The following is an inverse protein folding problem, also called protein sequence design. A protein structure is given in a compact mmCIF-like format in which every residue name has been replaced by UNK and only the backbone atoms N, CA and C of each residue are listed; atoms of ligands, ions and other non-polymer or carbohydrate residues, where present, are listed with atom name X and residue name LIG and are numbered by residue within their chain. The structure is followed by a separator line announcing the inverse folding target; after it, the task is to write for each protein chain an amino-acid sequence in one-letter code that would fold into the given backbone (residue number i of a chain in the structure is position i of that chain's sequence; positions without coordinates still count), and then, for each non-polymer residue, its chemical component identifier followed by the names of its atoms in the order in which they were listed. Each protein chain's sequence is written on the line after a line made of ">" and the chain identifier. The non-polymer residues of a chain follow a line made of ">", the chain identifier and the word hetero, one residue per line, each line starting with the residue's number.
data_IF_996982943045
#
_entry.id   IF_996982943045
#
_cell.length_a   1.000
_cell.length_b   1.000
_cell.length_c   1.000
_cell.angle_alpha   90.00
_cell.angle_beta   90.00
_cell.angle_gamma   90.00
#
_symmetry.space_group_name_H-M   'P 1'
#
loop_
_entity.id
_entity.type
_entity.pdbx_description
1 polymer ?
#
# COMPACT_ATOMS: atom_id res chain seq x y z
N UNK A 1 -28.09 57.99 -7.21
CA UNK A 1 -27.42 58.96 -8.40
C UNK A 1 -28.20 59.27 -9.37
N UNK A 2 -28.69 60.00 -9.81
CA UNK A 2 -29.80 59.62 -11.58
C UNK A 2 -28.73 59.97 -12.31
N UNK A 3 -29.16 59.62 -13.75
CA UNK A 3 -28.28 60.26 -14.59
C UNK A 3 -28.37 61.48 -15.03
N UNK A 4 -29.47 62.21 -14.36
CA UNK A 4 -29.31 63.54 -14.77
C UNK A 4 -28.65 64.20 -13.45
N UNK A 5 -28.68 63.44 -12.26
CA UNK A 5 -27.27 64.36 -11.44
C UNK A 5 -25.57 64.24 -11.81
N UNK A 6 -25.63 62.83 -12.60
CA UNK A 6 -24.31 62.24 -12.76
C UNK A 6 -23.84 63.14 -14.27
N UNK A 7 -24.52 63.85 -15.30
CA UNK A 7 -24.36 64.78 -15.91
C UNK A 7 -24.93 66.04 -14.95
N UNK A 8 -24.51 66.21 -14.27
CA UNK A 8 -24.52 67.68 -13.36
C UNK A 8 -25.69 68.60 -13.09
N UNK A 9 -26.74 67.61 -13.64
CA UNK A 9 -28.13 68.71 -12.98
C UNK A 9 -28.46 69.34 -11.29
N UNK A 10 -29.36 70.19 -11.57
CA UNK A 10 -29.24 70.37 -9.86
C UNK A 10 -30.33 69.58 -8.71
N UNK A 11 -31.09 68.50 -9.63
CA UNK A 11 -31.57 67.88 -9.30
C UNK A 11 -31.18 66.84 -8.23
N UNK A 12 -30.64 66.83 -7.13
CA UNK A 12 -30.35 65.62 -5.73
C UNK A 12 -31.23 64.32 -5.82
N UNK A 13 -30.75 63.43 -6.29
CA UNK A 13 -31.43 62.33 -6.35
C UNK A 13 -31.34 61.51 -4.80
N UNK A 14 -32.61 61.83 -3.91
CA UNK A 14 -32.66 61.06 -3.05
C UNK A 14 -32.57 59.73 -2.42
N UNK A 15 -33.03 59.08 -2.92
CA UNK A 15 -33.52 57.34 -3.15
C UNK A 15 -31.92 56.61 -3.00
N UNK A 16 -32.00 55.05 -2.96
CA UNK A 16 -31.25 54.38 -2.87
C UNK A 16 -29.81 54.52 -3.54
N UNK A 17 -28.73 54.54 -3.29
CA UNK A 17 -27.26 54.67 -3.59
C UNK A 17 -27.03 53.76 -4.97
N UNK A 18 -26.98 54.25 -6.18
CA UNK A 18 -27.06 53.45 -7.70
C UNK A 18 -26.14 52.17 -7.89
N UNK A 19 -25.17 52.39 -7.16
CA UNK A 19 -23.95 51.08 -7.04
C UNK A 19 -25.01 50.24 -5.93
N UNK A 20 -25.87 50.45 -4.70
CA UNK A 20 -26.47 49.67 -4.33
C UNK A 20 -27.25 48.72 -4.72
N UNK A 21 -28.10 49.19 -5.61
CA UNK A 21 -29.28 48.80 -6.30
C UNK A 21 -28.49 47.87 -7.60
N UNK A 22 -27.63 48.15 -7.96
CA UNK A 22 -27.21 47.11 -8.96
C UNK A 22 -26.25 46.32 -8.69
N UNK A 23 -26.22 46.17 -7.27
CA UNK A 23 -25.29 44.96 -6.81
C UNK A 23 -25.14 43.44 -7.02
N UNK A 24 -26.97 43.40 -6.80
CA UNK A 24 -27.79 42.29 -6.67
C UNK A 24 -28.23 42.17 -8.05
N UNK A 25 -28.09 42.80 -8.87
CA UNK A 25 -28.84 42.70 -10.07
C UNK A 25 -28.06 41.61 -11.52
N UNK A 26 -26.84 41.59 -11.10
CA UNK A 26 -26.14 40.58 -11.90
C UNK A 26 -25.93 40.70 -13.66
N UNK A 27 -25.96 42.24 -13.26
CA UNK A 27 -25.02 42.86 -15.29
C UNK A 27 -23.96 42.59 -15.05
N UNK A 28 -23.56 41.64 -16.41
CA UNK A 28 -22.46 41.39 -16.67
C UNK A 28 -21.91 42.83 -17.92
N UNK A 29 -20.72 42.49 -18.10
CA UNK A 29 -20.02 43.32 -18.84
C UNK A 29 -20.51 43.26 -20.77
N UNK A 30 -21.31 42.70 -20.69
CA UNK A 30 -21.73 42.38 -21.82
C UNK A 30 -23.10 43.30 -22.24
N UNK A 31 -23.58 43.10 -21.20
CA UNK A 31 -25.07 43.75 -20.94
C UNK A 31 -24.78 45.41 -20.57
N UNK A 32 -23.90 45.78 -19.46
CA UNK A 32 -23.69 47.05 -19.63
C UNK A 32 -22.83 47.61 -20.92
N UNK A 33 -22.57 47.24 -21.38
CA UNK A 33 -21.86 47.20 -23.22
C UNK A 33 -23.00 47.83 -23.86
N UNK A 34 -23.65 47.31 -23.67
CA UNK A 34 -24.87 47.52 -24.77
C UNK A 34 -26.04 48.16 -24.32
N UNK A 35 -25.97 48.45 -23.12
CA UNK A 35 -26.61 49.63 -22.02
C UNK A 35 -25.85 50.81 -22.50
N UNK A 36 -24.78 51.17 -22.98
CA UNK A 36 -23.51 51.98 -23.26
C UNK A 36 -24.07 52.58 -24.24
N UNK A 37 -24.01 51.29 -25.72
CA UNK A 37 -24.84 51.37 -26.66
C UNK A 37 -25.83 52.05 -27.35
N UNK A 38 -26.86 51.32 -26.73
CA UNK A 38 -28.43 52.04 -26.45
C UNK A 38 -28.15 53.87 -26.11
N UNK A 39 -27.71 54.24 -25.00
CA UNK A 39 -27.31 55.21 -24.49
C UNK A 39 -26.68 56.33 -25.28
N UNK A 40 -25.83 55.70 -26.13
CA UNK A 40 -25.08 56.70 -27.23
C UNK A 40 -25.93 56.93 -28.86
N UNK A 41 -26.49 55.69 -28.97
CA UNK A 41 -27.41 55.88 -29.98
C UNK A 41 -28.65 56.53 -29.68
N UNK A 42 -29.34 57.08 -28.75
CA UNK A 42 -30.14 57.99 -28.03
C UNK A 42 -29.72 59.14 -28.21
N UNK A 43 -28.52 59.75 -27.48
CA UNK A 43 -27.63 60.76 -27.50
C UNK A 43 -27.61 61.17 -29.29
N UNK A 44 -27.61 60.29 -30.15
CA UNK A 44 -27.14 60.56 -31.47
C UNK A 44 -28.55 61.37 -31.82
N UNK A 45 -29.79 59.97 -31.61
CA UNK A 45 -30.63 60.60 -32.22
C UNK A 45 -31.61 61.70 -31.87
N UNK A 46 -31.53 62.51 -30.70
CA UNK A 46 -31.87 63.74 -30.30
C UNK A 46 -30.50 64.81 -30.52
N UNK A 47 -29.57 64.58 -31.11
CA UNK A 47 -28.55 65.67 -31.86
C UNK A 47 -28.07 66.28 -30.97
N UNK A 48 -27.44 65.77 -29.80
CA UNK A 48 -26.84 66.04 -28.99
C UNK A 48 -25.46 66.31 -29.42
N UNK A 49 -24.01 67.25 -29.30
CA UNK A 49 -23.18 67.52 -29.88
C UNK A 49 -22.11 66.22 -29.61
N UNK A 50 -21.37 66.13 -30.60
CA UNK A 50 -20.20 65.10 -30.33
C UNK A 50 -19.30 65.14 -28.99
N UNK A 51 -18.86 65.84 -28.86
CA UNK A 51 -18.07 66.40 -27.99
C UNK A 51 -18.79 65.96 -26.39
N UNK A 52 -20.28 66.88 -26.58
CA UNK A 52 -20.70 66.53 -24.95
C UNK A 52 -21.40 65.51 -25.25
N UNK A 53 -21.57 64.36 -25.74
CA UNK A 53 -21.80 62.98 -26.04
C UNK A 53 -20.79 61.97 -24.98
N UNK A 54 -19.24 62.43 -25.53
CA UNK A 54 -18.35 61.68 -25.49
C UNK A 54 -18.09 61.82 -23.68
N UNK A 55 -18.62 63.22 -23.66
CA UNK A 55 -18.21 63.41 -22.36
C UNK A 55 -19.59 62.67 -20.89
N UNK A 56 -20.50 62.31 -21.56
CA UNK A 56 -21.16 62.13 -21.00
C UNK A 56 -21.24 60.61 -20.78
N UNK A 57 -21.00 59.76 -22.01
CA UNK A 57 -20.61 58.17 -22.10
C UNK A 57 -19.15 58.28 -21.13
N UNK A 58 -17.75 59.01 -20.86
CA UNK A 58 -16.99 58.62 -20.06
C UNK A 58 -17.41 58.91 -18.37
N UNK A 59 -18.17 59.62 -18.44
CA UNK A 59 -18.46 59.68 -16.53
C UNK A 59 -19.75 58.23 -16.63
N UNK A 60 -20.30 57.60 -17.10
CA UNK A 60 -20.68 56.62 -16.77
C UNK A 60 -20.21 55.24 -17.21
N UNK A 61 -19.58 55.49 -18.33
CA UNK A 61 -18.24 54.17 -18.23
C UNK A 61 -17.18 53.89 -16.70
N UNK A 62 -16.61 54.94 -16.45
CA UNK A 62 -16.02 54.89 -15.50
C UNK A 62 -16.72 54.52 -13.73
N UNK A 63 -18.28 55.12 -13.92
CA UNK A 63 -19.04 54.83 -12.78
C UNK A 63 -19.13 53.25 -13.31
N UNK A 64 -19.40 52.77 -14.28
CA UNK A 64 -19.91 50.95 -14.62
C UNK A 64 -18.96 50.47 -14.17
N UNK A 65 -17.21 50.86 -14.65
CA UNK A 65 -15.97 49.83 -14.64
C UNK A 65 -16.07 49.60 -12.90
N UNK A 66 -16.31 51.00 -11.91
CA UNK A 66 -16.30 50.70 -10.62
C UNK A 66 -17.32 49.49 -9.76
N UNK A 67 -17.82 49.03 -10.91
CA UNK A 67 -19.16 48.52 -10.33
C UNK A 67 -18.18 47.29 -10.26
N UNK A 68 -18.04 46.72 -11.73
CA UNK A 68 -17.63 45.28 -12.53
C UNK A 68 -16.52 45.20 -11.43
N UNK A 69 -15.53 45.66 -10.97
CA UNK A 69 -14.25 45.77 -10.55
C UNK A 69 -14.41 45.40 -8.89
N UNK A 70 -15.46 45.29 -8.43
CA UNK A 70 -15.59 45.26 -7.09
C UNK A 70 -16.63 43.50 -6.77
N UNK A 71 -16.83 43.93 -8.14
CA UNK A 71 -17.81 42.16 -8.15
C UNK A 71 -16.84 40.78 -8.77
N UNK A 72 -16.09 41.71 -9.44
CA UNK A 72 -14.81 40.50 -9.87
C UNK A 72 -13.93 40.31 -8.79
N UNK A 73 -13.41 41.61 -8.07
CA UNK A 73 -12.89 41.33 -6.26
C UNK A 73 -13.91 40.08 -5.46
N UNK A 74 -14.76 40.39 -5.19
CA UNK A 74 -15.63 39.68 -4.77
C UNK A 74 -15.95 38.74 -5.23
N UNK A 75 -15.67 37.92 -5.98
CA UNK A 75 -15.97 36.56 -6.80
C UNK A 75 -14.75 36.00 -6.71
N UNK A 76 -13.65 36.61 -7.15
CA UNK A 76 -12.30 36.55 -6.51
C UNK A 76 -11.75 35.83 -5.32
N UNK A 77 -12.58 36.70 -3.99
CA UNK A 77 -12.54 35.87 -2.79
C UNK A 77 -13.04 34.86 -2.54
N UNK A 78 -14.12 35.10 -3.15
CA UNK A 78 -15.17 34.05 -3.02
C UNK A 78 -14.38 32.50 -3.02
N UNK A 79 -14.02 32.79 -4.38
CA UNK A 79 -13.50 31.03 -5.06
C UNK A 79 -12.19 30.86 -4.11
N UNK A 80 -11.08 32.17 -3.58
CA UNK A 80 -10.49 31.33 -2.82
C UNK A 80 -10.48 30.99 -1.58
N UNK A 81 -11.52 32.06 -1.03
CA UNK A 81 -12.42 31.15 0.58
C UNK A 81 -12.90 29.69 0.32
N UNK A 82 -13.35 29.05 -1.15
CA UNK A 82 -13.69 27.59 -1.71
C UNK A 82 -12.57 26.83 -1.62
N UNK A 83 -11.62 27.38 -2.42
CA UNK A 83 -10.43 26.36 -2.97
C UNK A 83 -9.67 26.20 -1.63
N UNK A 84 -9.53 27.22 -0.20
CA UNK A 84 -8.79 27.06 0.71
C UNK A 84 -10.10 26.52 1.77
N UNK A 85 -10.44 26.21 1.65
CA UNK A 85 -11.72 25.28 2.49
C UNK A 85 -11.56 23.58 1.79
N UNK A 86 -11.41 23.44 0.51
CA UNK A 86 -11.15 22.11 -0.20
C UNK A 86 -9.50 21.75 0.69
N UNK A 87 -8.58 23.06 0.36
CA UNK A 87 -7.41 22.17 0.86
C UNK A 87 -6.87 21.81 2.36
N UNK A 88 -7.82 22.72 2.98
CA UNK A 88 -8.11 21.95 4.35
C UNK A 88 -9.06 20.95 4.77
N UNK A 89 -9.50 20.18 3.92
CA UNK A 89 -10.46 19.46 4.27
C UNK A 89 -9.84 18.20 3.42
N UNK A 90 -9.21 18.75 2.64
CA UNK A 90 -8.13 17.49 2.10
C UNK A 90 -6.84 17.24 2.72
N UNK A 91 -6.23 18.21 3.59
CA UNK A 91 -5.02 18.40 4.72
C UNK A 91 -5.60 17.63 5.87
N UNK A 92 -6.96 17.54 6.47
CA UNK A 92 -7.55 17.11 7.68
C UNK A 92 -7.86 15.61 7.36
N UNK A 93 -8.09 15.38 5.87
CA UNK A 93 -8.11 13.92 5.71
C UNK A 93 -7.10 13.28 5.94
N UNK A 94 -5.80 13.45 5.10
CA UNK A 94 -4.38 13.26 5.11
C UNK A 94 -4.05 13.24 6.66
N UNK A 95 -4.06 13.92 7.49
CA UNK A 95 -3.76 13.95 8.99
C UNK A 95 -4.54 13.21 9.42
N UNK A 96 -5.53 12.91 9.38
CA UNK A 96 -6.21 11.41 9.83
C UNK A 96 -6.07 10.13 9.24
N UNK A 97 -5.21 10.15 8.26
CA UNK A 97 -5.29 9.22 7.54
C UNK A 97 -3.75 8.47 7.82
N UNK A 98 -3.17 9.55 8.34
CA UNK A 98 -1.47 8.61 8.85
C UNK A 98 -1.30 9.00 10.14
N UNK A 99 -2.46 9.48 11.19
CA UNK A 99 -2.70 9.08 12.60
C UNK A 99 -3.29 7.77 12.83
N UNK A 100 -4.42 7.55 12.13
CA UNK A 100 -4.12 5.99 11.78
C UNK A 100 -3.67 5.08 11.40
N UNK A 101 -2.53 5.21 10.34
CA UNK A 101 -1.36 4.00 10.25
C UNK A 101 -0.42 4.18 11.08
N UNK A 102 -0.53 5.56 11.59
CA UNK A 102 0.85 5.33 13.02
C UNK A 102 0.43 4.39 14.15
N UNK A 103 -1.06 3.88 14.52
CA UNK A 103 -1.54 3.09 15.14
C UNK A 103 -1.30 1.83 15.50
N UNK A 104 -1.10 1.45 16.56
CA UNK A 104 -0.97 -0.35 16.68
C UNK A 104 -2.29 -1.10 15.77
N UNK A 105 -1.40 -1.98 15.22
CA UNK A 105 -2.48 -2.84 14.33
C UNK A 105 -4.11 -3.32 15.36
N UNK A 106 -3.95 -3.64 15.95
CA UNK A 106 -5.04 -3.99 17.18
C UNK A 106 -6.13 -3.04 16.84
N UNK A 107 -5.69 -1.85 17.38
CA UNK A 107 -6.51 -0.28 16.74
C UNK A 107 -6.99 -0.29 15.86
N UNK A 108 -6.35 -0.60 14.75
CA UNK A 108 -7.08 -0.19 13.40
C UNK A 108 -7.69 -1.77 12.95
N UNK A 109 -7.74 -2.54 13.73
CA UNK A 109 -8.71 -3.61 13.26
C UNK A 109 -10.05 -3.74 14.13
N UNK A 110 -10.18 -2.64 15.07
CA UNK A 110 -11.17 -2.60 16.16
C UNK A 110 -11.31 -2.79 17.77
N UNK A 111 -9.79 -3.36 18.18
CA UNK A 111 -9.87 -4.05 19.19
C UNK A 111 -9.62 -5.49 19.31
N UNK A 112 -9.84 -5.88 20.80
CA UNK A 112 -10.23 -6.86 21.26
C UNK A 112 -11.42 -7.76 20.46
N UNK A 113 -12.20 -7.25 20.99
CA UNK A 113 -13.80 -7.67 20.19
C UNK A 113 -13.83 -8.51 18.35
N UNK A 114 -12.78 -7.70 18.00
CA UNK A 114 -12.39 -7.60 16.75
C UNK A 114 -11.87 -8.58 16.42
N UNK A 115 -10.67 -9.00 17.51
CA UNK A 115 -9.97 -10.35 17.57
C UNK A 115 -11.00 -11.70 17.87
N UNK A 116 -11.39 -11.16 18.92
CA UNK A 116 -12.64 -12.45 19.76
C UNK A 116 -13.53 -13.04 18.24
N UNK A 117 -13.93 -12.03 17.57
CA UNK A 117 -14.67 -12.48 16.14
C UNK A 117 -13.69 -13.27 15.33
N UNK A 118 -12.84 -12.66 14.96
CA UNK A 118 -11.86 -12.77 14.16
C UNK A 118 -11.39 -14.77 14.70
N UNK A 119 -11.05 -14.67 15.86
CA UNK A 119 -11.04 -16.51 16.65
C UNK A 119 -11.58 -17.47 16.35
N UNK A 120 -13.39 -16.88 16.36
CA UNK A 120 -14.26 -17.84 16.45
C UNK A 120 -14.47 -18.09 14.63
N UNK A 121 -14.34 -17.28 13.70
CA UNK A 121 -14.34 -17.73 12.40
C UNK A 121 -13.23 -18.74 12.04
N UNK A 122 -12.00 -18.20 12.26
CA UNK A 122 -10.83 -19.24 12.11
C UNK A 122 -10.87 -20.90 12.66
N UNK A 123 -11.52 -20.75 13.93
CA UNK A 123 -11.69 -21.94 14.40
C UNK A 123 -12.82 -22.38 13.54
N UNK A 124 -14.16 -22.00 13.73
CA UNK A 124 -14.92 -22.77 12.58
C UNK A 124 -13.91 -23.25 11.36
N UNK A 125 -13.41 -22.88 10.85
CA UNK A 125 -12.40 -23.44 9.78
C UNK A 125 -11.58 -24.31 10.21
N UNK A 126 -10.59 -24.07 10.69
CA UNK A 126 -9.80 -25.20 11.70
C UNK A 126 -10.38 -26.83 11.89
N UNK A 127 -11.47 -26.53 12.37
CA UNK A 127 -11.98 -27.52 12.96
C UNK A 127 -12.78 -28.44 11.55
N UNK A 128 -12.92 -27.89 10.53
CA UNK A 128 -13.76 -28.47 9.30
C UNK A 128 -12.39 -28.64 8.37
N UNK A 129 -11.49 -28.64 8.29
CA UNK A 129 -10.04 -28.98 7.59
C UNK A 129 -9.59 -30.52 8.38
N UNK A 130 -9.51 -30.82 6.99
CA UNK A 130 -8.96 -32.59 7.64
C UNK A 130 -7.69 -32.60 8.20
N UNK A 131 -6.74 -31.70 7.48
CA UNK A 131 -5.18 -31.09 7.71
C UNK A 131 -5.05 -30.68 9.29
N UNK A 132 -5.56 -29.78 9.71
CA UNK A 132 -5.59 -28.73 10.88
C UNK A 132 -6.44 -29.31 11.77
N UNK A 133 -7.60 -29.74 11.62
CA UNK A 133 -8.92 -29.83 12.59
C UNK A 133 -8.23 -31.35 13.34
N UNK A 134 -6.88 -32.27 12.67
CA UNK A 134 -6.36 -33.01 13.52
C UNK A 134 -5.94 -33.29 14.65
N UNK A 135 -5.51 -31.58 14.86
CA UNK A 135 -4.02 -31.22 15.72
C UNK A 135 -5.68 -30.70 17.41
N UNK A 136 -6.60 -30.50 17.21
CA UNK A 136 -7.58 -30.18 17.71
C UNK A 136 -8.57 -30.79 18.17
N UNK A 137 -8.44 -31.68 17.39
CA UNK A 137 -10.02 -33.05 17.94
C UNK A 137 -10.59 -33.45 19.74
N UNK A 138 -8.94 -33.19 20.06
CA UNK A 138 -8.84 -33.20 21.69
C UNK A 138 -8.35 -32.61 23.11
N UNK A 139 -8.77 -31.18 22.26
CA UNK A 139 -8.56 -30.02 23.05
C UNK A 139 -9.51 -29.16 23.50
N UNK A 140 -9.48 -28.58 24.36
CA UNK A 140 -10.29 -27.63 24.84
C UNK A 140 -10.63 -26.43 23.92
N UNK A 141 -11.57 -26.39 23.20
CA UNK A 141 -11.48 -25.43 22.01
C UNK A 141 -11.84 -24.38 22.50
N UNK A 142 -12.22 -23.86 23.52
CA UNK A 142 -13.01 -22.43 24.28
C UNK A 142 -11.79 -21.95 24.87
N UNK A 143 -11.26 -22.68 25.32
CA UNK A 143 -9.65 -22.44 25.99
C UNK A 143 -8.85 -21.85 24.78
N UNK A 144 -8.26 -23.17 23.97
CA UNK A 144 -7.51 -22.77 22.23
C UNK A 144 -7.75 -20.99 21.57
N UNK A 145 -8.91 -20.93 21.85
CA UNK A 145 -9.81 -19.78 20.97
C UNK A 145 -9.17 -18.04 21.83
N UNK A 146 -9.62 -18.55 23.21
CA UNK A 146 -9.08 -17.62 24.24
C UNK A 146 -7.46 -17.24 24.23
N UNK A 147 -6.77 -18.10 24.16
CA UNK A 147 -5.32 -18.39 24.29
C UNK A 147 -5.00 -17.64 23.22
N UNK A 148 -5.29 -17.84 21.61
CA UNK A 148 -5.40 -17.54 20.61
C UNK A 148 -5.69 -16.01 20.55
N UNK A 149 -6.28 -16.00 20.53
CA UNK A 149 -7.21 -14.14 20.59
C UNK A 149 -6.06 -12.85 21.74
N UNK A 150 -5.72 -13.91 23.17
CA UNK A 150 -4.80 -13.14 23.80
C UNK A 150 -3.67 -12.65 23.07
N UNK A 151 -2.83 -14.09 22.24
CA UNK A 151 -1.60 -13.76 21.82
C UNK A 151 -2.47 -12.83 20.40
N UNK A 152 -2.63 -13.01 19.79
CA UNK A 152 -2.93 -11.97 18.73
C UNK A 152 -3.28 -10.49 18.88
N UNK A 153 -3.80 -10.66 20.37
CA UNK A 153 -3.83 -8.97 20.74
C UNK A 153 -2.32 -8.52 21.00
N UNK A 154 -1.72 -9.02 21.79
CA UNK A 154 -0.21 -8.69 21.72
C UNK A 154 0.20 -8.29 20.76
N UNK A 155 0.53 -10.12 19.32
CA UNK A 155 1.16 -9.46 18.33
C UNK A 155 0.80 -8.07 17.27
N UNK A 156 -0.67 -8.10 17.62
CA UNK A 156 -0.78 -6.63 16.78
C UNK A 156 -0.49 -5.23 17.57
N UNK A 157 0.02 -5.32 18.60
CA UNK A 157 0.40 -3.93 19.81
C UNK A 157 -0.59 -3.75 20.33
N UNK A 158 -1.40 -4.98 21.04
CA UNK A 158 -2.11 -4.33 22.10
C UNK A 158 -1.21 -4.79 23.43
N UNK A 159 -1.97 -4.15 24.67
CA UNK A 159 -1.39 -3.69 26.00
C UNK A 159 -1.55 -5.04 27.02
N UNK A 160 -1.84 -5.96 26.25
CA UNK A 160 -2.22 -7.59 26.62
C UNK A 160 -1.01 -8.04 27.07
N UNK A 161 -0.08 -9.27 27.54
CA UNK A 161 0.79 -9.90 27.99
C UNK A 161 0.12 -11.37 27.66
N UNK A 162 0.30 -12.04 26.90
CA UNK A 162 0.18 -13.51 27.18
C UNK A 162 0.92 -13.97 27.87
N UNK A 163 -0.09 -14.73 28.46
CA UNK A 163 0.62 -15.42 29.58
C UNK A 163 0.33 -17.02 29.60
N UNK A 164 0.16 -17.60 28.45
CA UNK A 164 0.48 -18.98 27.99
C UNK A 164 1.70 -19.82 27.65
N UNK A 165 2.16 -20.81 27.18
CA UNK A 165 3.35 -21.70 27.30
C UNK A 165 3.95 -20.75 25.98
N UNK A 166 5.23 -20.61 26.32
CA UNK A 166 6.06 -20.21 25.40
C UNK A 166 5.79 -21.19 23.50
N UNK A 167 5.78 -20.21 22.22
CA UNK A 167 5.19 -20.72 21.41
C UNK A 167 6.67 -21.93 21.09
N UNK A 168 7.41 -22.33 21.15
CA UNK A 168 8.71 -23.24 21.21
C UNK A 168 7.91 -24.31 21.88
N UNK A 169 7.74 -24.02 23.31
CA UNK A 169 7.73 -25.22 23.99
C UNK A 169 6.17 -25.41 23.99
N UNK A 170 5.43 -24.72 23.26
CA UNK A 170 3.37 -25.28 23.27
C UNK A 170 3.99 -26.40 22.18
N UNK A 171 4.50 -26.07 21.48
CA UNK A 171 4.53 -26.97 19.57
C UNK A 171 5.36 -27.82 19.69
N UNK A 172 6.49 -28.09 20.29
CA UNK A 172 7.80 -28.75 20.27
C UNK A 172 7.56 -30.20 19.55
N UNK A 173 6.32 -30.72 19.96
CA UNK A 173 5.97 -31.99 20.12
C UNK A 173 5.40 -32.54 19.08
N UNK A 174 4.73 -31.42 18.39
CA UNK A 174 3.29 -31.48 17.34
C UNK A 174 3.83 -31.89 16.06
N UNK A 175 5.42 -32.09 15.53
CA UNK A 175 5.80 -32.79 13.83
C UNK A 175 5.27 -31.30 13.42
N UNK A 176 5.29 -29.84 13.50
CA UNK A 176 4.74 -29.06 12.66
C UNK A 176 5.82 -28.55 11.21
N UNK A 177 4.86 -28.85 9.95
CA UNK A 177 5.95 -28.77 8.85
C UNK A 177 5.45 -27.21 8.67
N UNK A 178 6.43 -27.00 7.51
CA UNK A 178 6.53 -25.06 7.18
C UNK A 178 5.29 -25.23 6.08
N UNK A 179 4.55 -26.19 5.34
CA UNK A 179 3.51 -26.58 4.86
C UNK A 179 2.11 -26.15 5.49
N UNK A 180 2.19 -27.13 6.92
CA UNK A 180 1.07 -26.69 7.97
C UNK A 180 1.20 -25.53 8.37
N UNK A 181 2.34 -25.05 8.57
CA UNK A 181 1.86 -23.20 9.83
C UNK A 181 1.36 -22.79 8.59
N UNK A 182 2.31 -22.49 7.14
CA UNK A 182 1.43 -21.47 6.26
C UNK A 182 -0.14 -21.66 5.99
N UNK A 183 -0.84 -23.30 5.84
CA UNK A 183 -2.29 -23.46 5.99
C UNK A 183 -2.53 -22.89 7.08
N UNK A 184 -1.96 -22.79 8.36
CA UNK A 184 -2.81 -22.10 9.52
C UNK A 184 -3.04 -20.79 8.86
N UNK A 185 -1.95 -19.78 8.91
CA UNK A 185 -1.41 -18.27 8.56
C UNK A 185 -2.08 -18.34 7.41
N UNK A 186 -2.66 -18.97 6.51
CA UNK A 186 -3.60 -18.58 5.46
C UNK A 186 -4.76 -18.55 5.87
N UNK A 187 -5.25 -19.83 6.23
CA UNK A 187 -6.85 -19.45 7.31
C UNK A 187 -7.20 -18.71 7.99
N UNK A 188 -6.27 -18.27 8.64
CA UNK A 188 -6.22 -16.85 9.42
C UNK A 188 -6.68 -15.04 8.66
N UNK A 189 -5.63 -15.66 7.37
CA UNK A 189 -6.11 -14.70 6.27
C UNK A 189 -6.95 -14.69 6.03
N UNK A 190 -7.65 -15.73 5.63
CA UNK A 190 -9.33 -16.50 4.80
C UNK A 190 -10.48 -15.71 5.58
N UNK A 191 -9.95 -15.76 7.12
CA UNK A 191 -10.90 -15.39 7.85
C UNK A 191 -11.01 -13.69 7.82
N UNK A 192 -10.10 -13.08 7.86
CA UNK A 192 -9.79 -11.77 8.08
C UNK A 192 -10.61 -10.97 6.32
N UNK A 193 -9.90 -11.82 5.47
CA UNK A 193 -10.83 -11.92 4.36
C UNK A 193 -12.54 -11.50 4.14
N UNK A 194 -13.55 -12.19 5.06
CA UNK A 194 -14.44 -12.44 5.28
C UNK A 194 -14.87 -11.39 5.88
N UNK A 195 -14.43 -10.77 7.03
CA UNK A 195 -14.44 -10.07 7.82
C UNK A 195 -14.72 -9.01 6.84
N UNK A 196 -13.59 -8.74 5.63
CA UNK A 196 -13.74 -7.77 5.05
C UNK A 196 -12.70 -6.63 5.64
N UNK A 197 -11.98 -7.13 6.02
CA UNK A 197 -10.42 -6.58 6.71
C UNK A 197 -9.76 -5.82 5.47
N UNK A 198 -9.31 -4.82 5.64
CA UNK A 198 -8.77 -4.04 4.56
C UNK A 198 -7.56 -5.13 3.87
N UNK A 199 -7.14 -4.86 2.80
CA UNK A 199 -5.67 -6.17 2.35
C UNK A 199 -4.46 -5.50 2.96
N UNK A 200 -4.51 -4.12 3.28
CA UNK A 200 -3.22 -3.30 3.92
C UNK A 200 -2.91 -4.35 5.07
N UNK A 201 -4.17 -4.45 5.89
CA UNK A 201 -3.58 -4.77 7.64
C UNK A 201 -4.06 -6.04 7.45
N UNK A 202 -4.55 -6.77 6.30
CA UNK A 202 -4.05 -8.34 6.50
C UNK A 202 -2.44 -8.68 6.24
N UNK A 203 -2.00 -8.29 5.38
CA UNK A 203 -0.63 -8.03 4.94
C UNK A 203 0.03 -7.71 5.88
N UNK A 204 -0.40 -6.66 7.27
CA UNK A 204 0.49 -6.49 7.98
C UNK A 204 0.73 -7.60 9.15
N UNK A 205 -1.10 -7.87 9.39
CA UNK A 205 -1.37 -9.30 10.40
C UNK A 205 -0.39 -10.44 10.27
N UNK A 206 -0.39 -10.73 8.44
CA UNK A 206 0.56 -11.92 8.16
C UNK A 206 1.87 -12.18 8.17
N UNK A 207 2.43 -10.42 8.07
CA UNK A 207 3.97 -10.75 8.38
C UNK A 207 4.35 -10.37 9.96
N UNK A 208 3.41 -9.67 10.47
CA UNK A 208 3.42 -10.25 12.32
C UNK A 208 3.49 -11.45 12.77
N UNK A 209 2.23 -12.49 12.05
CA UNK A 209 2.23 -13.38 12.33
C UNK A 209 3.37 -14.87 12.02
N UNK A 210 3.98 -14.32 11.32
CA UNK A 210 5.44 -14.91 10.50
C UNK A 210 6.32 -14.69 10.90
N UNK A 211 6.30 -13.91 12.07
CA UNK A 211 7.76 -14.00 13.17
C UNK A 211 7.43 -14.71 13.75
N UNK A 212 7.01 -15.96 14.11
CA UNK A 212 6.50 -16.99 15.05
C UNK A 212 7.15 -18.01 14.16
N UNK A 213 7.04 -18.12 13.04
CA UNK A 213 7.36 -19.42 12.33
C UNK A 213 8.54 -20.15 12.69
N UNK A 214 9.61 -19.24 13.16
CA UNK A 214 10.86 -20.54 13.94
C UNK A 214 10.23 -21.34 15.20
N UNK A 215 9.67 -20.37 15.95
CA UNK A 215 9.82 -21.01 17.27
C UNK A 215 8.20 -22.04 16.85
N UNK A 216 7.45 -22.27 16.23
CA UNK A 216 6.47 -23.00 16.06
C UNK A 216 6.79 -24.16 15.10
N UNK A 217 7.50 -24.14 13.76
CA UNK A 217 7.94 -24.77 13.00
C UNK A 217 9.25 -25.88 13.14
N UNK A 218 8.64 -27.34 13.70
CA UNK A 218 9.86 -27.73 14.28
C UNK A 218 10.04 -29.10 13.59
N UNK A 219 9.71 -29.87 12.19
CA UNK A 219 10.26 -30.87 11.61
C UNK A 219 11.07 -29.77 10.04
N UNK A 220 12.09 -30.22 10.57
CA UNK A 220 12.90 -30.38 9.09
C UNK A 220 12.38 -30.73 8.07
N UNK A 221 11.82 -29.63 7.00
CA UNK A 221 11.45 -30.11 5.91
C UNK A 221 12.51 -31.06 5.12
N UNK A 222 11.84 -32.21 4.92
CA UNK A 222 13.17 -32.63 4.16
C UNK A 222 13.15 -31.71 2.76
N UNK A 223 14.24 -30.92 2.53
CA UNK A 223 14.71 -29.83 1.59
C UNK A 223 14.82 -31.13 0.23
N UNK A 224 13.56 -31.11 -0.67
CA UNK A 224 13.60 -32.21 -2.09
C UNK A 224 14.94 -32.19 -2.36
N UNK A 225 16.01 -33.42 -2.19
CA UNK A 225 17.44 -33.09 -2.63
C UNK A 225 17.83 -32.45 -3.91
N UNK A 226 18.43 -31.72 -4.26
CA UNK A 226 18.76 -31.23 -5.63
C UNK A 226 18.25 -32.00 -6.51
N UNK A 227 19.10 -33.42 -6.58
CA UNK A 227 18.82 -34.39 -7.45
C UNK A 227 17.66 -34.53 -7.89
N UNK A 228 16.49 -34.75 -6.76
CA UNK A 228 14.89 -34.66 -7.20
C UNK A 228 14.38 -33.50 -8.28
N UNK A 229 14.95 -31.90 -8.08
CA UNK A 229 14.29 -30.93 -8.13
C UNK A 229 15.06 -30.70 -9.78
N UNK A 230 16.42 -31.16 -9.80
CA UNK A 230 17.19 -31.76 -11.26
C UNK A 230 16.21 -32.83 -12.19
N UNK A 231 15.25 -33.28 -11.92
CA UNK A 231 14.61 -34.01 -12.89
C UNK A 231 15.11 -35.80 -12.28
N UNK A 232 15.58 -35.95 -10.68
CA UNK A 232 15.99 -37.23 -10.75
C UNK A 232 17.08 -37.51 -11.08
N UNK A 233 18.14 -38.55 -10.39
CA UNK A 233 19.30 -39.08 -10.96
C UNK A 233 19.24 -39.26 -12.53
N UNK A 234 18.59 -39.54 -13.37
CA UNK A 234 18.33 -39.90 -14.69
C UNK A 234 18.87 -38.85 -15.53
N UNK A 235 18.13 -37.32 -14.95
CA UNK A 235 19.40 -36.39 -15.73
C UNK A 235 20.60 -36.34 -15.62
N UNK A 236 21.44 -36.69 -14.31
CA UNK A 236 22.72 -37.12 -14.51
C UNK A 236 23.58 -38.23 -15.27
N UNK A 237 22.54 -39.13 -15.43
CA UNK A 237 23.01 -40.37 -16.54
C UNK A 237 22.87 -39.71 -18.23
N UNK A 238 22.02 -39.23 -18.46
CA UNK A 238 21.66 -38.49 -19.81
C UNK A 238 22.94 -37.42 -19.99
N UNK A 239 23.26 -36.48 -18.82
CA UNK A 239 24.62 -35.65 -19.24
C UNK A 239 25.81 -36.68 -19.14
N UNK A 240 26.42 -37.55 -18.85
CA UNK A 240 27.13 -38.64 -18.41
C UNK A 240 27.01 -39.68 -19.74
N UNK A 241 25.59 -39.42 -20.31
CA UNK A 241 25.39 -40.70 -21.33
C UNK A 241 26.65 -40.25 -22.84
N UNK A 242 26.31 -39.32 -23.05
CA UNK A 242 26.84 -38.37 -24.29
C UNK A 242 28.48 -38.14 -24.01
N UNK A 243 29.03 -38.23 -22.72
CA UNK A 243 30.77 -38.29 -22.77
C UNK A 243 31.76 -38.73 -22.07
N UNK A 244 31.97 -40.16 -22.98
CA UNK A 244 32.80 -41.02 -21.58
C UNK A 244 33.59 -40.17 -21.26
N UNK A 245 33.60 -39.76 -19.86
CA UNK A 245 34.60 -39.44 -18.51
C UNK A 245 36.19 -39.31 -19.26
N UNK A 246 36.53 -40.60 -19.78
CA UNK A 246 37.75 -40.93 -20.50
C UNK A 246 38.43 -39.94 -21.09
N UNK A 247 37.22 -39.76 -22.06
CA UNK A 247 37.48 -38.37 -23.79
C UNK A 247 37.35 -37.25 -22.83
N UNK A 248 36.87 -36.84 -21.70
CA UNK A 248 36.67 -35.36 -21.39
C UNK A 248 37.97 -35.33 -20.47
N UNK A 249 37.91 -36.01 -19.51
CA UNK A 249 39.79 -36.32 -19.49
C UNK A 249 40.93 -36.58 -19.74
N UNK A 250 40.53 -36.50 -21.04
CA UNK A 250 41.98 -37.48 -21.37
C UNK A 250 42.90 -35.89 -22.28
N UNK A 251 41.84 -34.96 -21.89
CA UNK A 251 42.34 -33.71 -22.78
C UNK A 251 42.73 -32.79 -21.53
N UNK A 252 42.30 -32.55 -20.81
CA UNK A 252 42.66 -32.17 -19.15
C UNK A 252 43.61 -32.83 -18.31
N UNK A 253 45.22 -32.61 -18.66
CA UNK A 253 45.85 -32.84 -17.80
C UNK A 253 46.18 -32.67 -16.61
N UNK A 254 45.18 -33.54 -15.42
CA UNK A 254 44.43 -32.92 -14.33
C UNK A 254 46.03 -33.51 -13.74
N UNK A 255 46.58 -33.13 -12.78
CA UNK A 255 47.74 -33.91 -11.93
C UNK A 255 47.16 -33.85 -10.50
N UNK A 256 47.36 -35.13 -9.44
CA UNK A 256 47.06 -35.14 -8.71
C UNK A 256 46.64 -33.91 -7.51
N UNK A 257 47.65 -32.90 -7.35
CA UNK A 257 47.49 -31.89 -7.21
C UNK A 257 46.44 -30.86 -7.46
N UNK A 258 46.36 -31.10 -8.70
CA UNK A 258 45.28 -29.91 -9.12
C UNK A 258 44.11 -30.35 -8.77
N UNK A 259 43.56 -31.42 -8.82
CA UNK A 259 42.43 -32.29 -8.05
C UNK A 259 42.00 -31.73 -6.55
N UNK A 260 43.34 -32.08 -5.87
CA UNK A 260 43.08 -31.89 -4.78
C UNK A 260 43.18 -30.13 -3.99
N UNK A 261 43.43 -29.56 -5.17
CA UNK A 261 43.74 -27.90 -5.04
C UNK A 261 41.61 -28.11 -5.57
N UNK A 262 40.61 -28.16 -6.27
CA UNK A 262 39.60 -28.21 -6.77
C UNK A 262 39.03 -28.46 -5.25
N UNK A 263 38.98 -29.58 -4.79
CA UNK A 263 38.43 -30.63 -3.48
C UNK A 263 38.31 -29.32 -3.03
N UNK A 264 39.65 -28.14 -2.47
CA UNK A 264 39.86 -27.42 -1.44
C UNK A 264 38.81 -26.18 -1.92
N UNK A 265 38.98 -25.64 -3.15
CA UNK A 265 38.65 -24.50 -3.29
C UNK A 265 36.68 -24.80 -3.53
N UNK A 266 36.42 -26.57 -3.61
CA UNK A 266 34.74 -26.12 -3.66
C UNK A 266 34.49 -26.86 -2.57
N UNK A 267 35.06 -27.19 -1.20
CA UNK A 267 34.68 -27.06 0.17
C UNK A 267 34.48 -25.71 0.79
N UNK A 268 35.39 -25.02 0.49
CA UNK A 268 35.41 -23.32 0.71
C UNK A 268 34.02 -22.52 0.27
N UNK A 269 33.98 -23.18 -1.25
CA UNK A 269 32.76 -22.31 -1.65
C UNK A 269 31.42 -22.67 -1.40
N UNK A 270 31.28 -24.41 -0.74
CA UNK A 270 30.05 -25.13 -0.15
C UNK A 270 30.36 -24.47 1.07
N UNK A 271 30.84 -24.19 1.97
CA UNK A 271 31.21 -23.33 3.44
C UNK A 271 30.53 -22.27 3.70
N UNK A 272 31.00 -21.04 2.16
CA UNK A 272 30.79 -19.83 1.88
C UNK A 272 29.27 -19.55 1.36
N UNK A 273 28.43 -20.80 1.03
CA UNK A 273 26.93 -20.82 0.80
C UNK A 273 26.22 -21.62 1.66
N UNK A 274 27.02 -21.69 3.22
CA UNK A 274 26.14 -22.31 4.59
C UNK A 274 25.84 -23.58 4.29
N UNK A 275 26.26 -24.50 3.79
CA UNK A 275 26.17 -25.90 2.97
C UNK A 275 26.64 -26.24 4.90
N UNK A 276 25.58 -27.62 5.08
CA UNK A 276 26.14 -27.93 6.39
C UNK A 276 27.20 -29.22 6.77
N UNK A 277 28.23 -29.51 7.67
CA UNK A 277 29.02 -30.01 7.83
C UNK A 277 28.95 -31.68 7.08
N UNK A 278 27.90 -32.18 7.38
CA UNK A 278 27.19 -33.38 6.81
C UNK A 278 26.89 -33.39 5.44
N UNK A 279 26.48 -32.64 4.97
CA UNK A 279 26.30 -32.10 3.07
C UNK A 279 27.57 -32.27 2.74
N UNK A 280 28.73 -31.46 2.80
CA UNK A 280 29.89 -31.42 2.61
C UNK A 280 30.55 -32.75 2.82
N UNK A 281 30.72 -33.49 3.66
CA UNK A 281 31.21 -34.67 4.36
C UNK A 281 30.39 -35.65 2.83
N UNK A 282 29.39 -35.48 2.54
CA UNK A 282 28.51 -36.41 1.41
C UNK A 282 28.63 -36.40 0.40
N UNK A 283 29.12 -34.79 0.16
CA UNK A 283 29.38 -34.39 -1.36
C UNK A 283 31.20 -34.86 -1.42
N UNK A 284 32.00 -35.18 -0.40
CA UNK A 284 33.14 -35.36 -0.71
C UNK A 284 33.52 -36.65 -0.86
N UNK A 285 32.12 -37.29 -0.27
CA UNK A 285 32.61 -39.12 -0.89
C UNK A 285 32.29 -39.70 -2.47
N UNK A 286 31.41 -38.82 -2.58
CA UNK A 286 30.70 -38.69 -4.23
C UNK A 286 32.05 -38.19 -5.20
N UNK A 287 32.61 -37.31 -4.91
CA UNK A 287 33.51 -36.83 -5.20
C UNK A 287 34.61 -38.02 -5.15
N UNK A 288 35.11 -38.61 -4.06
CA UNK A 288 36.07 -39.12 -4.21
C UNK A 288 35.97 -40.55 -4.81
N UNK A 289 34.50 -40.81 -5.31
CA UNK A 289 34.17 -41.89 -6.27
C UNK A 289 34.62 -41.77 -8.17
N UNK A 290 34.82 -40.22 -8.10
CA UNK A 290 35.19 -40.12 -9.19
C UNK A 290 36.86 -40.02 -9.64
N UNK A 291 37.59 -40.10 -8.68
CA UNK A 291 39.19 -40.07 -8.51
C UNK A 291 39.51 -41.24 -9.56
N UNK A 292 39.22 -42.59 -9.36
CA UNK A 292 40.01 -43.53 -9.74
C UNK A 292 39.52 -43.69 -11.47
N UNK A 293 38.24 -42.64 -12.16
CA UNK A 293 38.22 -42.73 -13.19
C UNK A 293 38.46 -41.22 -13.88
N UNK A 294 39.25 -40.38 -13.37
CA UNK A 294 40.31 -39.37 -13.46
C UNK A 294 41.23 -39.98 -14.14
N UNK A 295 41.72 -40.00 -15.22
CA UNK A 295 43.07 -40.02 -16.03
C UNK A 295 43.93 -39.03 -15.59
N UNK A 296 44.65 -39.59 -14.11
CA UNK A 296 46.01 -38.91 -14.27
C UNK A 296 47.10 -38.96 -14.98
N UNK A 297 47.33 -37.94 -16.43
CA UNK A 297 48.09 -37.88 -16.69
C UNK A 297 49.52 -37.14 -16.77
#
# INVERSE_FOLDING_TARGET
>A
MTLKQLLGGQNKYTGRNIIKIHENMGISDIEFNKAMEYLQNAFLKYNISEDLTKKCMEIIQNTGEKIVEKKIKQKQEELKKQQQQEQLKQQQQKQRSSLLQNKPLIVRLGGVPSIDILTEQFFDRVIDDETLGKYFRNLDLEKQKKQLTVFLVQIFGGEVRYRGKDMKMAHNNLKITEELYNKFVDTLIESMEIMKIPIDYQKEAKKQILTTKSDIVNTLTPTVPIIQQIGGPEILKELYSGVKLEELHKNLKITPDDYTEFCKILIKVMKQMNFTTATIRGIGKIIDTLKPKIAFG
#
